data_IF_055055545389
#
_entry.id   IF_055055545389
#
_cell.length_a   1.000
_cell.length_b   1.000
_cell.length_c   1.000
_cell.angle_alpha   90.00
_cell.angle_beta   90.00
_cell.angle_gamma   90.00
#
_symmetry.space_group_name_H-M   'P 1'
#
loop_
_entity.id
_entity.type
_entity.pdbx_description
1 polymer ?
#
# COMPACT_ATOMS: atom_id res chain seq x y z
N UNK A 1 -12.23 -56.01 33.89
CA UNK A 1 -11.72 -55.68 32.48
C UNK A 1 -11.30 -54.12 32.41
N UNK A 2 -9.95 -53.52 32.97
CA UNK A 2 -9.27 -51.71 32.84
C UNK A 2 -9.80 -51.83 31.08
N UNK A 3 -10.35 -50.88 31.12
CA UNK A 3 -10.73 -50.17 29.98
C UNK A 3 -8.84 -49.44 29.40
N UNK A 4 -8.31 -49.14 28.56
CA UNK A 4 -7.36 -48.64 28.28
C UNK A 4 -7.72 -47.20 28.28
N UNK A 5 -7.04 -45.91 28.32
CA UNK A 5 -7.22 -44.33 27.84
C UNK A 5 -7.07 -44.66 26.26
N UNK A 6 -8.12 -43.66 25.88
CA UNK A 6 -7.75 -43.46 24.52
C UNK A 6 -6.40 -43.01 24.17
N UNK A 7 -6.10 -43.45 22.86
CA UNK A 7 -5.26 -43.88 21.91
C UNK A 7 -5.12 -41.93 21.53
N UNK A 8 -4.10 -41.17 22.15
CA UNK A 8 -4.26 -39.95 21.99
C UNK A 8 -3.42 -39.79 20.01
N UNK A 9 -4.33 -39.86 19.23
CA UNK A 9 -3.74 -39.47 17.88
C UNK A 9 -2.81 -37.62 17.79
N UNK A 10 -1.36 -38.40 17.58
CA UNK A 10 -0.41 -37.77 17.44
C UNK A 10 0.01 -37.04 16.12
N UNK A 11 -1.56 -36.98 15.30
CA UNK A 11 -1.58 -36.21 14.19
C UNK A 11 -2.23 -35.04 13.95
N UNK A 12 -3.39 -34.49 14.98
CA UNK A 12 -3.86 -33.34 15.31
C UNK A 12 -3.36 -32.14 16.06
N UNK A 13 -1.78 -32.34 16.74
CA UNK A 13 -1.51 -31.13 17.39
C UNK A 13 -1.22 -30.10 16.07
N UNK A 14 -1.84 -28.85 16.43
CA UNK A 14 -0.86 -28.12 15.37
C UNK A 14 0.32 -27.57 15.35
N UNK A 15 1.08 -27.82 14.35
CA UNK A 15 2.81 -27.71 13.79
C UNK A 15 3.16 -26.72 14.74
N UNK A 16 4.40 -27.01 15.73
CA UNK A 16 5.35 -26.05 15.96
C UNK A 16 5.66 -24.88 15.68
N UNK A 17 6.03 -23.69 15.90
CA UNK A 17 6.68 -22.52 15.54
C UNK A 17 8.27 -23.18 15.02
N UNK A 18 9.38 -23.83 15.99
CA UNK A 18 10.23 -24.24 15.25
C UNK A 18 10.07 -24.71 14.06
N UNK A 19 9.09 -26.16 14.40
CA UNK A 19 9.05 -27.05 13.34
C UNK A 19 8.48 -26.05 11.94
N UNK A 20 7.52 -25.21 11.66
CA UNK A 20 7.47 -24.55 10.89
C UNK A 20 8.43 -23.80 10.09
N UNK A 21 9.43 -23.43 11.09
CA UNK A 21 10.14 -22.15 11.07
C UNK A 21 11.81 -23.05 9.82
N UNK A 22 11.98 -24.28 10.47
CA UNK A 22 12.88 -25.06 9.79
C UNK A 22 12.06 -25.40 8.22
N UNK A 23 10.68 -26.33 8.51
CA UNK A 23 9.93 -26.23 6.89
C UNK A 23 10.45 -25.30 6.27
N UNK A 24 10.12 -24.29 6.04
CA UNK A 24 9.96 -22.64 5.84
C UNK A 24 11.84 -22.53 5.21
N UNK A 25 13.01 -22.64 6.26
CA UNK A 25 14.05 -22.32 5.73
C UNK A 25 14.53 -23.46 5.11
N UNK A 26 13.99 -24.87 5.07
CA UNK A 26 14.45 -25.52 4.02
C UNK A 26 14.00 -25.42 2.37
N UNK A 27 12.99 -24.67 2.41
CA UNK A 27 12.40 -24.32 1.14
C UNK A 27 13.08 -23.43 0.14
N UNK A 28 14.05 -22.57 1.02
CA UNK A 28 14.21 -20.97 0.83
C UNK A 28 15.62 -22.15 0.30
N UNK A 29 16.37 -22.38 0.64
CA UNK A 29 17.74 -22.99 -0.36
C UNK A 29 18.68 -22.24 0.19
N UNK A 30 19.80 -21.93 -0.24
CA UNK A 30 21.38 -21.48 0.00
C UNK A 30 21.66 -20.34 -0.64
N UNK A 31 20.92 -19.39 -1.75
CA UNK A 31 20.89 -18.30 -1.85
C UNK A 31 19.75 -17.69 -2.45
N UNK A 32 19.02 -17.40 -1.47
CA UNK A 32 17.72 -16.40 -1.20
C UNK A 32 17.85 -15.44 -2.44
N UNK A 33 16.57 -14.88 -2.84
CA UNK A 33 16.03 -14.05 -3.15
C UNK A 33 15.13 -13.23 -2.64
N UNK A 34 14.43 -11.30 -2.13
CA UNK A 34 13.57 -11.34 -1.66
C UNK A 34 12.12 -12.13 -2.49
N UNK A 35 12.02 -12.14 -3.93
CA UNK A 35 10.91 -12.86 -4.40
C UNK A 35 11.24 -14.19 -4.40
N UNK A 36 12.29 -14.73 -4.40
CA UNK A 36 12.56 -16.59 -4.39
C UNK A 36 11.88 -17.00 -3.08
N UNK A 37 12.37 -16.32 -1.77
CA UNK A 37 11.74 -16.25 -0.62
C UNK A 37 9.73 -16.62 -0.37
N UNK A 38 9.59 -14.73 -0.63
CA UNK A 38 7.93 -15.04 -1.57
C UNK A 38 7.70 -16.68 -1.42
N UNK A 39 8.02 -16.37 -3.23
CA UNK A 39 7.84 -17.59 -3.86
C UNK A 39 7.75 -18.54 -3.10
N UNK A 40 8.50 -19.36 -2.81
CA UNK A 40 8.97 -21.06 -1.56
C UNK A 40 7.99 -20.57 -1.14
N UNK A 41 7.90 -19.41 0.06
CA UNK A 41 6.64 -20.00 1.52
C UNK A 41 5.36 -20.03 0.84
N UNK A 42 4.98 -19.02 -0.29
CA UNK A 42 3.41 -19.28 -0.72
C UNK A 42 3.21 -20.59 -1.29
N UNK A 43 4.08 -21.42 -2.14
CA UNK A 43 3.80 -22.27 -2.51
C UNK A 43 3.69 -23.66 -1.57
N UNK A 44 4.73 -23.36 -0.65
CA UNK A 44 5.44 -24.70 0.36
C UNK A 44 4.47 -24.69 1.85
N UNK A 45 4.26 -23.23 2.30
CA UNK A 45 3.80 -23.38 3.64
C UNK A 45 1.98 -23.16 3.41
N UNK A 46 1.20 -24.41 4.32
CA UNK A 46 0.16 -24.70 4.59
C UNK A 46 -0.68 -23.10 5.10
N UNK A 47 -2.10 -23.09 5.29
CA UNK A 47 -2.64 -22.05 6.25
C UNK A 47 -2.52 -22.01 7.75
N UNK A 48 -2.40 -23.27 7.95
CA UNK A 48 -1.64 -23.70 9.38
C UNK A 48 -0.82 -22.87 9.85
N UNK A 49 0.41 -23.12 8.99
CA UNK A 49 1.97 -22.67 8.59
C UNK A 49 1.82 -21.59 8.90
N UNK A 50 1.13 -21.09 8.34
CA UNK A 50 0.78 -19.51 8.03
C UNK A 50 0.73 -18.69 9.25
N UNK A 51 -0.36 -19.48 9.80
CA UNK A 51 -1.68 -18.73 11.46
C UNK A 51 -0.08 -18.78 12.07
N UNK A 52 0.82 -20.32 12.44
CA UNK A 52 1.97 -20.31 13.77
C UNK A 52 2.77 -18.96 13.24
N UNK A 53 3.31 -18.91 12.43
CA UNK A 53 4.42 -17.91 12.11
C UNK A 53 3.79 -16.38 12.66
N UNK A 54 2.38 -15.96 12.24
CA UNK A 54 1.76 -14.70 12.63
C UNK A 54 1.48 -14.44 13.74
N UNK A 55 1.35 -15.26 14.34
CA UNK A 55 0.84 -15.44 16.06
C UNK A 55 2.11 -15.20 16.38
N UNK A 56 3.21 -15.50 16.13
CA UNK A 56 4.41 -15.72 16.69
C UNK A 56 5.14 -14.67 16.61
N UNK A 57 5.12 -13.60 15.76
CA UNK A 57 5.17 -12.54 14.85
C UNK A 57 6.30 -11.25 15.99
N UNK A 58 5.58 -11.15 17.16
CA UNK A 58 5.92 -9.90 17.90
C UNK A 58 7.76 -10.87 18.58
N UNK A 59 7.07 -12.32 19.16
CA UNK A 59 7.96 -12.48 20.48
C UNK A 59 9.35 -13.03 19.38
N UNK A 60 9.25 -13.23 18.11
CA UNK A 60 10.37 -13.86 17.11
C UNK A 60 11.26 -12.81 15.95
N UNK A 61 11.18 -11.29 16.47
CA UNK A 61 10.89 -10.03 16.00
C UNK A 61 12.87 -10.32 15.80
N UNK A 62 13.50 -9.78 14.05
CA UNK A 62 14.68 -10.51 14.24
C UNK A 62 15.49 -9.22 14.22
N UNK A 63 15.56 -7.92 14.21
CA UNK A 63 16.46 -7.19 14.21
C UNK A 63 16.55 -6.60 15.72
N UNK A 64 17.76 -6.80 16.27
CA UNK A 64 18.05 -6.20 17.76
C UNK A 64 19.49 -5.35 18.24
N UNK A 65 20.32 -5.43 17.18
CA UNK A 65 21.62 -4.81 17.25
C UNK A 65 21.56 -3.99 15.88
N UNK A 66 22.61 -3.07 16.14
CA UNK A 66 22.59 -1.70 15.20
C UNK A 66 23.33 -1.78 13.94
N UNK A 67 24.03 -2.79 13.90
CA UNK A 67 24.77 -3.57 12.99
C UNK A 67 23.56 -4.57 12.06
N UNK A 68 22.87 -5.07 12.73
CA UNK A 68 21.72 -5.87 11.80
C UNK A 68 20.56 -4.69 11.07
N UNK A 69 20.56 -3.84 12.15
CA UNK A 69 19.59 -2.77 11.52
C UNK A 69 20.28 -1.96 10.17
N UNK A 70 21.66 -1.72 10.14
CA UNK A 70 22.36 -0.54 9.05
C UNK A 70 22.57 -1.70 8.08
N UNK A 71 22.24 -3.45 8.37
CA UNK A 71 22.77 -3.92 7.29
C UNK A 71 21.32 -4.24 6.03
N UNK A 72 20.28 -4.33 7.43
CA UNK A 72 18.79 -4.58 7.09
C UNK A 72 18.01 -3.59 6.25
N UNK A 73 18.68 -2.26 6.54
CA UNK A 73 18.72 -0.95 5.81
C UNK A 73 19.25 -0.71 4.49
N UNK A 74 20.39 -1.40 4.46
CA UNK A 74 20.97 -1.56 3.34
C UNK A 74 20.51 -2.34 2.33
N UNK A 75 20.28 -3.85 2.89
CA UNK A 75 19.75 -4.58 2.26
C UNK A 75 18.29 -4.27 1.52
N UNK A 76 17.40 -3.48 2.49
CA UNK A 76 16.22 -2.90 1.87
C UNK A 76 16.20 -2.11 0.97
N UNK A 77 17.42 -0.80 0.54
CA UNK A 77 17.53 -0.02 -0.57
C UNK A 77 18.11 -0.37 -1.67
N UNK A 78 18.86 -1.78 -1.53
CA UNK A 78 19.67 -2.58 -2.30
C UNK A 78 17.97 -3.34 -3.20
N UNK A 79 17.54 -3.90 -2.59
CA UNK A 79 16.46 -4.46 -3.08
C UNK A 79 15.20 -3.82 -3.10
N UNK A 80 15.05 -2.75 -2.98
CA UNK A 80 14.60 -1.62 -3.41
C UNK A 80 14.77 -1.37 -4.75
N UNK A 81 15.83 -1.26 -4.92
CA UNK A 81 16.59 -0.94 -6.53
C UNK A 81 16.50 -2.41 -7.77
N UNK A 82 16.61 -3.32 -7.29
CA UNK A 82 16.22 -4.68 -7.98
C UNK A 82 15.49 -4.72 -8.85
N UNK A 83 16.32 -5.14 -10.48
CA UNK A 83 15.05 -5.36 -11.67
C UNK A 83 14.10 -6.31 -11.10
N UNK A 84 14.16 -8.05 -10.44
CA UNK A 84 13.12 -8.42 -9.88
C UNK A 84 11.58 -7.96 -9.43
N UNK A 85 12.13 -6.35 -8.70
CA UNK A 85 11.14 -6.36 -7.78
C UNK A 85 10.91 -5.27 -8.61
N UNK A 86 10.92 -4.46 -9.85
CA UNK A 86 10.17 -3.24 -10.36
C UNK A 86 9.17 -4.06 -10.83
N UNK A 87 9.39 -5.57 -11.53
CA UNK A 87 7.75 -5.93 -12.47
C UNK A 87 7.22 -5.83 -10.92
N UNK A 88 7.25 -6.34 -9.90
CA UNK A 88 6.43 -6.43 -8.56
C UNK A 88 5.63 -5.00 -8.63
N UNK A 89 6.53 -4.30 -8.48
CA UNK A 89 6.08 -2.71 -8.37
C UNK A 89 5.36 -2.78 -8.96
N UNK A 90 5.58 -2.69 -10.40
CA UNK A 90 4.90 -2.61 -11.64
C UNK A 90 3.15 -3.04 -11.76
N UNK A 91 3.18 -4.25 -10.73
CA UNK A 91 1.97 -4.63 -10.75
C UNK A 91 0.89 -4.15 -9.53
N UNK A 92 1.99 -3.98 -8.64
CA UNK A 92 1.15 -3.13 -7.40
C UNK A 92 0.15 -1.71 -8.00
N UNK A 93 1.63 -0.87 -8.39
CA UNK A 93 0.63 0.01 -9.22
C UNK A 93 -0.33 0.00 -10.18
N UNK A 94 -0.61 -1.16 -10.91
CA UNK A 94 -1.25 -1.27 -11.80
C UNK A 94 -2.89 -1.77 -10.54
N UNK A 95 -2.40 -2.43 -9.33
CA UNK A 95 -3.35 -2.90 -8.68
C UNK A 95 -4.12 -1.78 -7.90
N UNK A 96 -3.29 -0.84 -7.61
CA UNK A 96 -3.55 0.34 -6.69
C UNK A 96 -4.35 1.76 -7.70
N UNK A 97 -4.24 1.86 -9.31
CA UNK A 97 -4.60 2.05 -10.06
C UNK A 97 -5.76 1.43 -10.54
N UNK A 98 -6.37 0.42 -10.10
CA UNK A 98 -7.45 -0.27 -10.76
C UNK A 98 -8.93 -0.24 -9.55
N UNK A 99 -8.21 -0.28 -8.18
CA UNK A 99 -8.78 0.24 -7.06
C UNK A 99 -9.71 1.02 -7.19
N UNK A 100 -8.80 2.13 -7.72
CA UNK A 100 -8.72 3.72 -8.08
C UNK A 100 -10.39 3.88 -9.21
N UNK A 101 -9.97 3.15 -10.61
CA UNK A 101 -11.23 2.77 -11.13
C UNK A 101 -12.12 1.99 -10.85
N UNK A 102 -11.67 1.38 -10.34
CA UNK A 102 -13.24 0.76 -9.12
C UNK A 102 -14.31 1.22 -9.18
N UNK A 103 -13.84 2.35 -7.81
CA UNK A 103 -14.34 2.80 -6.79
C UNK A 103 -14.58 3.99 -7.92
N UNK A 104 -14.00 4.17 -9.20
CA UNK A 104 -14.89 5.56 -10.19
C UNK A 104 -16.81 5.21 -11.11
N UNK A 105 -15.79 3.70 -11.37
CA UNK A 105 -17.24 2.56 -11.90
C UNK A 105 -18.24 2.63 -11.15
N UNK A 106 -17.83 2.64 -10.04
CA UNK A 106 -18.95 2.36 -9.00
C UNK A 106 -19.84 3.72 -8.75
N UNK A 107 -18.92 4.61 -8.66
CA UNK A 107 -19.64 5.96 -8.19
C UNK A 107 -20.34 6.23 -9.61
N UNK A 108 -19.94 5.80 -10.76
CA UNK A 108 -20.54 6.53 -12.03
C UNK A 108 -22.22 5.65 -11.86
N UNK A 109 -21.81 4.09 -11.64
CA UNK A 109 -23.11 3.38 -11.84
C UNK A 109 -24.19 3.88 -10.71
N UNK A 110 -23.66 4.35 -9.55
CA UNK A 110 -24.20 5.00 -8.37
C UNK A 110 -25.53 6.03 -8.87
N UNK A 111 -24.75 6.62 -9.52
CA UNK A 111 -25.49 8.40 -10.11
C UNK A 111 -26.67 8.00 -11.39
N UNK A 112 -26.30 6.99 -11.98
CA UNK A 112 -27.50 6.45 -12.80
C UNK A 112 -28.42 5.64 -12.27
N UNK A 113 -28.07 4.81 -11.16
CA UNK A 113 -28.94 4.27 -10.22
C UNK A 113 -30.15 5.75 -9.69
N UNK A 114 -29.50 6.60 -9.03
CA UNK A 114 -30.07 7.36 -8.37
C UNK A 114 -31.05 8.65 -9.15
N UNK A 115 -30.13 8.46 -10.03
CA UNK A 115 -30.97 9.68 -10.95
C UNK A 115 -32.87 8.65 -11.61
N UNK A 116 -32.74 7.38 -11.73
CA UNK A 116 -33.62 6.48 -11.86
C UNK A 116 -34.69 6.51 -10.87
N UNK A 117 -34.48 6.43 -9.62
CA UNK A 117 -34.72 6.99 -8.31
C UNK A 117 -35.64 7.91 -8.16
N UNK A 118 -34.78 9.46 -8.49
CA UNK A 118 -34.97 10.68 -8.38
C UNK A 118 -36.45 10.45 -9.07
N UNK A 119 -36.41 9.90 -10.62
CA UNK A 119 -37.67 10.42 -11.76
C UNK A 119 -38.57 9.60 -11.22
N UNK A 120 -38.49 8.26 -10.82
CA UNK A 120 -39.55 7.55 -10.35
C UNK A 120 -40.54 7.87 -8.68
N UNK A 121 -39.47 8.54 -8.03
CA UNK A 121 -40.27 8.51 -7.23
C UNK A 121 -40.44 10.41 -6.29
N UNK A 122 -40.03 11.26 -7.62
CA UNK A 122 -40.10 12.59 -6.88
C UNK A 122 -38.42 12.73 -5.96
N UNK A 123 -37.61 12.28 -5.90
CA UNK A 123 -36.55 12.51 -4.99
C UNK A 123 -35.51 13.25 -5.37
N UNK A 124 -34.51 13.74 -4.85
CA UNK A 124 -33.01 14.57 -4.99
C UNK A 124 -32.65 13.84 -4.81
N UNK A 125 -31.84 12.45 -4.65
CA UNK A 125 -30.56 12.15 -4.27
C UNK A 125 -29.82 11.76 -5.05
N UNK A 126 -29.75 11.98 -6.20
CA UNK A 126 -29.16 11.93 -7.50
C UNK A 126 -28.05 13.30 -7.38
N UNK A 127 -29.31 14.90 -6.95
CA UNK A 127 -28.12 15.68 -6.97
C UNK A 127 -27.40 16.05 -5.93
N UNK A 128 -27.68 15.39 -4.58
CA UNK A 128 -27.03 14.97 -3.83
C UNK A 128 -25.56 14.47 -3.82
N UNK A 129 -25.71 13.78 -4.69
CA UNK A 129 -24.77 12.31 -4.76
C UNK A 129 -23.21 13.56 -5.53
N UNK A 130 -24.17 13.98 -6.67
CA UNK A 130 -23.18 14.00 -7.94
C UNK A 130 -22.14 15.01 -7.59
N UNK A 131 -22.20 16.22 -6.11
CA UNK A 131 -20.98 16.77 -5.55
C UNK A 131 -20.24 16.01 -5.29
N UNK A 132 -20.38 14.95 -4.49
CA UNK A 132 -19.22 13.78 -4.08
C UNK A 132 -18.37 13.38 -4.90
N UNK A 133 -19.40 13.02 -6.19
CA UNK A 133 -18.61 12.26 -7.50
C UNK A 133 -17.54 13.75 -8.20
N UNK A 134 -18.12 14.73 -8.24
CA UNK A 134 -17.35 15.79 -8.39
C UNK A 134 -15.82 15.49 -7.74
N UNK A 135 -15.90 15.84 -6.24
CA UNK A 135 -15.05 15.77 -5.65
C UNK A 135 -14.34 14.76 -5.76
N UNK A 136 -14.68 13.47 -5.67
CA UNK A 136 -14.07 12.34 -6.09
C UNK A 136 -13.39 11.87 -7.50
N UNK A 137 -13.45 12.81 -8.68
CA UNK A 137 -12.99 13.08 -9.47
C UNK A 137 -11.67 13.90 -9.50
N UNK A 138 -12.22 14.91 -9.21
CA UNK A 138 -10.97 15.97 -8.67
C UNK A 138 -9.75 15.51 -7.75
N UNK A 139 -10.07 14.37 -6.91
CA UNK A 139 -9.26 13.61 -6.17
C UNK A 139 -8.57 12.69 -7.55
N UNK A 140 -9.29 11.95 -8.00
CA UNK A 140 -8.81 10.92 -8.96
C UNK A 140 -7.52 11.82 -10.54
N UNK A 141 -8.17 12.91 -10.69
CA UNK A 141 -6.93 13.52 -11.23
C UNK A 141 -6.33 14.44 -10.58
N UNK A 142 -6.25 15.07 -9.44
CA UNK A 142 -5.24 15.59 -9.12
C UNK A 142 -4.67 14.45 -8.03
N UNK A 143 -4.65 13.62 -8.20
CA UNK A 143 -3.52 12.24 -7.95
C UNK A 143 -2.96 11.62 -8.75
N UNK A 144 -3.02 12.09 -10.35
CA UNK A 144 -2.17 11.10 -11.50
C UNK A 144 -1.47 12.37 -11.28
N UNK A 145 -1.80 13.56 -11.48
CA UNK A 145 -0.37 14.20 -11.24
C UNK A 145 0.44 14.89 -10.23
N UNK A 146 -0.20 14.34 -9.35
CA UNK A 146 0.80 14.28 -8.03
C UNK A 146 1.89 13.53 -7.90
N UNK A 147 1.13 11.69 -8.83
CA UNK A 147 1.87 10.49 -8.58
C UNK A 147 3.00 10.72 -10.05
N UNK A 148 2.86 11.89 -10.87
CA UNK A 148 3.60 12.09 -12.19
C UNK A 148 4.51 12.72 -11.59
N UNK A 149 4.34 14.10 -11.15
CA UNK A 149 5.72 15.15 -10.65
C UNK A 149 5.91 14.51 -9.46
N UNK A 150 5.65 13.66 -8.58
CA UNK A 150 6.49 12.56 -7.52
C UNK A 150 7.34 11.92 -7.68
N UNK A 151 7.29 11.37 -9.48
CA UNK A 151 7.92 10.35 -10.25
C UNK A 151 9.54 11.16 -10.80
N UNK A 152 9.28 12.61 -11.31
CA UNK A 152 10.00 13.36 -11.73
C UNK A 152 11.03 13.91 -10.69
N UNK A 153 10.82 14.13 -9.45
CA UNK A 153 11.43 14.40 -8.39
C UNK A 153 12.22 13.45 -8.06
N UNK A 154 11.86 12.53 -8.06
CA UNK A 154 12.72 11.12 -7.65
C UNK A 154 13.23 10.89 -7.97
N UNK A 155 13.03 10.64 -9.51
CA UNK A 155 13.87 9.88 -10.59
C UNK A 155 14.91 10.58 -10.45
N UNK A 156 14.92 12.21 -10.38
CA UNK A 156 15.95 13.41 -10.71
C UNK A 156 17.03 13.33 -9.44
N UNK A 157 16.11 12.74 -8.28
CA UNK A 157 16.77 13.08 -6.77
C UNK A 157 17.77 11.94 -6.80
N UNK A 158 17.63 10.87 -7.52
CA UNK A 158 18.78 9.44 -7.37
C UNK A 158 19.74 9.72 -8.80
N UNK A 159 18.98 10.06 -9.57
CA UNK A 159 20.04 9.39 -10.80
C UNK A 159 20.65 11.02 -10.65
N UNK A 160 20.29 12.54 -10.52
CA UNK A 160 21.15 13.47 -10.89
C UNK A 160 21.63 14.33 -9.49
N UNK A 161 20.84 14.30 -8.53
CA UNK A 161 21.40 15.89 -7.47
C UNK A 161 21.81 15.11 -6.63
N UNK A 162 21.76 13.75 -6.04
CA UNK A 162 22.74 13.43 -4.74
C UNK A 162 23.62 12.83 -6.03
N UNK A 163 24.29 12.63 -7.15
CA UNK A 163 24.98 12.45 -7.65
C UNK A 163 26.10 13.85 -7.58
N UNK A 164 25.13 15.00 -7.88
CA UNK A 164 25.79 16.36 -8.18
C UNK A 164 26.28 16.64 -6.49
N UNK A 165 25.50 16.31 -5.67
CA UNK A 165 25.68 16.57 -4.03
C UNK A 165 26.96 16.13 -3.79
N UNK A 166 27.47 14.92 -4.08
CA UNK A 166 28.64 13.85 -3.87
C UNK A 166 29.63 14.52 -4.62
N UNK A 167 29.80 15.02 -5.96
CA UNK A 167 30.64 15.66 -6.81
C UNK A 167 31.58 17.10 -6.07
N UNK A 168 32.88 16.26 -5.67
CA UNK A 168 34.19 17.35 -4.82
C UNK A 168 34.16 18.25 -5.78
N UNK A 169 34.60 18.25 -7.15
CA UNK A 169 34.32 19.47 -8.33
C UNK A 169 33.76 20.85 -8.15
N UNK A 170 32.54 20.71 -7.62
CA UNK A 170 31.39 21.19 -7.18
C UNK A 170 31.23 22.01 -5.93
N UNK A 171 30.95 23.30 -6.39
CA UNK A 171 31.46 24.36 -4.70
C UNK A 171 30.12 23.75 -3.39
N UNK A 172 30.51 24.09 -2.38
CA UNK A 172 29.48 23.58 -1.95
C UNK A 172 28.35 24.11 -1.21
N UNK A 173 28.00 25.81 -2.25
CA UNK A 173 27.12 26.70 -2.39
C UNK A 173 26.33 26.05 -3.66
N UNK A 174 27.00 25.50 -4.46
CA UNK A 174 25.98 25.17 -5.77
C UNK A 174 25.61 23.58 -5.62
N UNK A 175 26.03 22.88 -4.15
CA UNK A 175 25.68 21.72 -4.01
C UNK A 175 24.37 21.65 -2.92
N UNK A 176 24.45 22.59 -2.09
CA UNK A 176 23.00 23.49 -1.40
C UNK A 176 22.54 23.87 -2.15
N UNK A 177 22.64 24.66 -3.23
CA UNK A 177 21.33 25.68 -3.95
C UNK A 177 20.17 23.69 -4.80
N UNK A 178 21.12 22.91 -5.10
CA UNK A 178 21.03 21.96 -5.68
C UNK A 178 19.65 21.44 -4.96
N UNK A 179 20.48 20.47 -3.52
CA UNK A 179 19.71 19.98 -2.80
C UNK A 179 18.34 20.69 -2.15
N UNK A 180 18.79 21.68 -1.30
CA UNK A 180 17.13 22.69 -1.29
C UNK A 180 16.07 22.91 -2.62
N UNK A 181 16.60 22.80 -3.66
CA UNK A 181 16.03 23.02 -4.76
C UNK A 181 14.56 21.75 -4.89
N UNK A 182 15.38 20.23 -4.42
CA UNK A 182 15.11 18.71 -4.01
C UNK A 182 13.91 19.32 -2.99
N UNK A 183 14.29 19.50 -1.69
CA UNK A 183 13.29 20.06 -0.74
C UNK A 183 12.03 21.03 -0.81
N UNK A 184 12.41 21.58 -1.56
CA UNK A 184 11.17 22.56 -2.07
C UNK A 184 10.33 22.13 -2.87
N UNK A 185 10.66 21.31 -3.63
CA UNK A 185 9.76 20.40 -4.97
C UNK A 185 9.02 19.23 -4.07
N UNK A 186 9.94 18.50 -2.98
CA UNK A 186 9.12 17.49 -2.35
C UNK A 186 8.62 18.03 -1.46
N UNK A 187 7.97 19.85 -0.70
CA UNK A 187 7.66 19.59 0.20
C UNK A 187 5.96 20.40 -0.26
N UNK A 188 6.11 21.03 -1.79
CA UNK A 188 5.09 20.95 -2.16
C UNK A 188 4.53 20.37 -2.74
N UNK A 189 4.91 19.01 -3.04
CA UNK A 189 4.43 18.00 -3.33
C UNK A 189 4.01 17.51 -2.31
N UNK A 190 4.09 17.39 -0.67
CA UNK A 190 3.74 16.59 0.24
C UNK A 190 2.36 17.81 0.42
N UNK A 191 2.23 19.08 0.41
CA UNK A 191 1.48 20.03 0.63
C UNK A 191 0.13 19.14 -0.69
N UNK A 192 0.23 18.86 -1.32
CA UNK A 192 -0.55 18.41 -2.76
C UNK A 192 -1.05 17.15 -2.32
N UNK A 193 -0.61 16.28 -2.04
CA UNK A 193 -0.97 14.99 -1.15
C UNK A 193 -1.69 15.26 0.08
N UNK A 194 -1.26 15.97 0.84
CA UNK A 194 -2.21 16.39 1.89
C UNK A 194 -3.48 16.67 1.77
N UNK A 195 -3.43 17.71 0.27
CA UNK A 195 -4.78 18.75 -0.01
C UNK A 195 -5.51 17.26 -0.68
N UNK A 196 -5.25 16.71 -1.06
CA UNK A 196 -6.11 15.41 -1.74
C UNK A 196 -6.16 14.55 -1.20
N UNK A 197 -6.05 13.85 0.08
CA UNK A 197 -6.24 13.24 1.10
C UNK A 197 -7.10 13.76 1.93
N UNK A 198 -7.07 15.07 2.56
CA UNK A 198 -8.11 16.18 3.13
C UNK A 198 -9.49 15.91 1.98
N UNK A 199 -9.22 16.22 0.95
CA UNK A 199 -10.33 16.34 0.18
C UNK A 199 -11.13 14.73 -0.20
N UNK A 200 -10.27 14.00 -0.17
CA UNK A 200 -10.69 12.26 -0.50
C UNK A 200 -11.80 11.84 1.07
N UNK A 201 -11.26 12.60 2.09
CA UNK A 201 -11.94 12.25 3.71
C UNK A 201 -12.80 13.55 3.84
N UNK A 202 -13.08 14.62 4.03
CA UNK A 202 -13.95 15.70 3.95
C UNK A 202 -15.03 15.84 2.99
N UNK A 203 -14.40 15.85 1.60
CA UNK A 203 -15.69 16.34 0.61
C UNK A 203 -15.94 14.54 0.04
N UNK A 204 -15.47 13.44 0.26
CA UNK A 204 -16.19 12.35 -0.61
C UNK A 204 -16.66 11.23 0.98
N UNK A 205 -15.38 10.68 1.27
CA UNK A 205 -15.43 9.94 2.15
C UNK A 205 -16.67 10.47 3.92
N UNK A 206 -16.46 11.06 4.47
CA UNK A 206 -17.35 11.16 5.26
C UNK A 206 -18.90 12.14 4.89
N UNK A 207 -19.01 12.60 3.66
CA UNK A 207 -20.45 13.14 2.88
C UNK A 207 -21.02 11.21 2.61
N UNK A 208 -20.30 10.97 2.49
CA UNK A 208 -20.68 9.54 1.79
C UNK A 208 -21.43 8.77 2.77
N UNK A 209 -20.20 8.75 4.21
CA UNK A 209 -21.01 7.74 5.14
C UNK A 209 -22.42 9.04 5.62
N UNK A 210 -22.54 9.65 5.43
CA UNK A 210 -24.22 10.57 6.00
C UNK A 210 -25.01 9.83 4.63
N UNK A 211 -24.22 10.23 3.55
CA UNK A 211 -25.32 9.88 2.38
C UNK A 211 -25.57 8.77 2.48
N UNK A 212 -25.08 7.40 2.65
CA UNK A 212 -25.80 5.89 2.83
C UNK A 212 -26.51 6.10 4.07
N UNK A 213 -26.55 6.43 5.33
CA UNK A 213 -27.33 6.59 6.29
C UNK A 213 -28.78 6.93 5.97
N UNK A 214 -28.56 7.93 5.37
CA UNK A 214 -29.88 8.74 5.35
C UNK A 214 -30.37 7.77 4.02
N UNK A 215 -30.02 7.76 2.97
CA UNK A 215 -30.30 6.72 1.87
C UNK A 215 -30.90 5.72 2.35
N UNK A 216 -30.38 4.67 3.12
CA UNK A 216 -30.57 2.86 3.46
C UNK A 216 -31.77 3.59 4.44
N UNK A 217 -31.85 4.18 5.65
CA UNK A 217 -32.99 4.70 5.82
C UNK A 217 -34.39 4.80 5.25
N UNK A 218 -33.94 5.99 4.51
CA UNK A 218 -35.06 5.83 3.64
C UNK A 218 -35.62 4.80 2.17
N UNK A 219 -34.70 4.24 1.82
CA UNK A 219 -35.09 2.62 1.51
C UNK A 219 -35.40 2.05 2.19
N UNK A 220 -34.69 1.58 3.65
CA UNK A 220 -35.72 0.66 4.37
C UNK A 220 -37.18 0.68 4.68
N UNK A 221 -37.03 2.02 4.71
CA UNK A 221 -38.76 2.78 4.96
C UNK A 221 -39.96 2.58 3.62
N UNK A 222 -39.28 1.82 2.69
CA UNK A 222 -39.77 1.49 1.66
C UNK A 222 -39.76 0.16 1.10
N UNK A 223 -39.19 -0.49 1.89
CA UNK A 223 -38.58 -2.43 1.42
C UNK A 223 -38.99 -3.12 3.12
N UNK A 224 -40.01 -3.63 2.66
CA UNK A 224 -40.22 -4.91 3.59
C UNK A 224 -39.51 -6.23 3.41
N UNK A 225 -38.85 -6.90 4.41
CA UNK A 225 -38.09 -7.94 4.57
C UNK A 225 -37.78 -9.04 3.33
N UNK A 226 -36.36 -8.84 3.17
CA UNK A 226 -35.12 -9.62 2.34
C UNK A 226 -33.52 -9.29 1.87
N UNK A 227 -32.35 -9.66 2.12
CA UNK A 227 -32.41 -10.84 1.77
C UNK A 227 -31.24 -11.54 2.82
N UNK A 228 -31.19 -12.53 3.52
CA UNK A 228 -30.13 -12.78 4.37
C UNK A 228 -28.69 -13.01 4.10
N UNK A 229 -28.45 -13.50 2.43
CA UNK A 229 -27.72 -14.49 1.85
C UNK A 229 -26.75 -12.83 1.30
N UNK A 230 -27.62 -12.16 0.58
CA UNK A 230 -26.83 -10.42 0.22
C UNK A 230 -26.24 -9.73 1.85
N UNK A 231 -26.75 -10.15 2.89
CA UNK A 231 -26.31 -9.79 4.25
C UNK A 231 -24.99 -10.32 4.74
N UNK A 232 -25.25 -11.49 4.20
CA UNK A 232 -23.90 -12.66 4.62
C UNK A 232 -23.34 -11.89 3.83
N UNK A 233 -22.79 -12.13 2.47
CA UNK A 233 -21.79 -11.29 1.10
C UNK A 233 -21.09 -10.10 2.18
N UNK A 234 -21.95 -9.11 2.57
CA UNK A 234 -21.50 -7.95 2.76
C UNK A 234 -20.87 -8.00 4.39
N UNK A 235 -21.59 -9.05 5.08
CA UNK A 235 -20.69 -9.42 6.32
C UNK A 235 -19.54 -9.99 5.80
N UNK A 236 -19.21 -11.01 5.01
CA UNK A 236 -18.19 -11.71 4.83
C UNK A 236 -16.96 -10.35 4.31
N UNK A 237 -17.10 -9.53 3.57
CA UNK A 237 -17.06 -8.74 3.12
C UNK A 237 -16.10 -7.89 3.84
N UNK A 238 -16.72 -7.29 5.38
CA UNK A 238 -16.56 -6.38 6.17
C UNK A 238 -15.52 -6.86 6.92
N UNK A 239 -15.86 -8.35 7.07
CA UNK A 239 -15.27 -9.53 8.21
C UNK A 239 -13.70 -9.85 7.48
N UNK A 240 -13.29 -9.47 6.47
CA UNK A 240 -12.11 -9.89 5.25
C UNK A 240 -11.57 -8.80 5.07
N UNK A 241 -11.94 -7.55 5.21
CA UNK A 241 -11.76 -5.62 5.55
C UNK A 241 -11.12 -5.73 6.69
N UNK A 242 -11.77 -6.46 7.44
CA UNK A 242 -11.06 -6.02 9.30
C UNK A 242 -9.94 -6.64 9.11
N UNK A 243 -10.20 -7.99 9.03
CA UNK A 243 -9.17 -8.58 8.83
C UNK A 243 -7.67 -8.49 7.73
N UNK A 244 -8.12 -7.40 7.19
CA UNK A 244 -6.74 -6.70 5.71
C UNK A 244 -6.42 -5.93 6.56
N UNK A 245 -7.14 -5.04 7.19
CA UNK A 245 -6.75 -4.17 7.68
C UNK A 245 -6.06 -4.17 9.03
N UNK A 246 -6.31 -5.00 9.65
CA UNK A 246 -5.42 -5.97 10.98
C UNK A 246 -4.32 -6.45 10.73
N UNK A 247 -4.21 -7.23 9.83
CA UNK A 247 -2.47 -7.91 8.95
C UNK A 247 -2.12 -6.47 8.40
N UNK A 248 -1.99 -5.60 7.52
CA UNK A 248 -2.12 -4.44 7.30
C UNK A 248 -1.49 -3.49 8.78
N UNK A 249 -2.19 -3.28 9.48
CA UNK A 249 -1.46 -2.68 10.79
C UNK A 249 -0.17 -4.22 11.63
N UNK A 250 -0.12 -5.30 11.42
CA UNK A 250 0.78 -6.00 12.24
C UNK A 250 1.88 -6.05 11.00
N UNK A 251 1.61 -6.22 10.00
CA UNK A 251 3.05 -5.58 8.96
C UNK A 251 3.42 -4.25 9.09
N UNK A 252 2.22 -3.09 9.92
CA UNK A 252 3.47 -1.71 10.26
C UNK A 252 3.61 -2.31 11.31
N UNK A 253 3.56 -2.94 12.88
CA UNK A 253 4.26 -2.98 13.75
C UNK A 253 5.45 -3.22 13.50
N UNK A 254 5.86 -4.05 12.70
CA UNK A 254 7.75 -4.50 11.61
C UNK A 254 8.11 -3.44 11.68
N UNK A 255 7.19 -2.60 10.70
CA UNK A 255 7.58 -0.81 10.57
C UNK A 255 7.83 -0.29 11.69
N UNK A 256 7.12 -0.34 13.25
CA UNK A 256 7.63 0.31 14.26
C UNK A 256 8.58 -0.13 15.11
N UNK A 257 9.36 -1.56 14.86
CA UNK A 257 10.45 -1.60 14.65
C UNK A 257 11.79 -0.95 14.59
N UNK A 258 11.32 -0.29 13.08
CA UNK A 258 12.30 0.26 12.31
C UNK A 258 12.02 2.24 12.42
N UNK A 259 11.36 2.38 13.10
CA UNK A 259 11.46 4.07 13.78
C UNK A 259 12.13 4.24 14.17
N UNK A 260 12.73 5.32 13.94
CA UNK A 260 14.57 5.97 14.01
C UNK A 260 15.45 5.61 12.78
N UNK A 261 15.23 4.59 11.96
CA UNK A 261 15.85 3.85 11.31
C UNK A 261 15.72 4.44 9.60
N UNK A 262 16.45 5.38 9.50
CA UNK A 262 16.99 6.28 8.36
C UNK A 262 15.19 6.58 6.88
N UNK A 263 15.45 7.49 6.55
CA UNK A 263 14.01 8.42 6.25
C UNK A 263 13.34 7.40 4.93
N UNK A 264 14.83 7.02 3.75
CA UNK A 264 14.26 5.85 3.25
C UNK A 264 13.45 4.81 2.99
N UNK A 265 13.43 3.80 4.39
CA UNK A 265 13.05 2.50 4.49
C UNK A 265 11.80 3.10 5.26
N UNK A 266 11.25 4.40 5.88
CA UNK A 266 9.59 5.05 6.02
C UNK A 266 9.38 5.28 5.16
N UNK A 267 10.01 6.52 4.33
CA UNK A 267 8.95 6.17 3.01
C UNK A 267 8.66 4.45 2.29
N UNK A 268 9.15 3.87 1.98
CA UNK A 268 9.76 2.92 1.20
C UNK A 268 8.04 1.98 1.61
N UNK A 269 8.58 2.00 3.07
CA UNK A 269 7.20 0.83 3.88
C UNK A 269 5.76 1.44 3.80
N UNK A 270 5.66 2.98 3.99
CA UNK A 270 4.88 3.74 3.97
C UNK A 270 3.76 3.73 2.69
N UNK A 271 4.67 3.96 0.97
CA UNK A 271 4.56 3.64 0.23
C UNK A 271 3.80 2.44 -0.37
N UNK A 272 4.04 1.44 0.18
CA UNK A 272 4.12 -0.18 -0.34
C UNK A 272 3.65 -0.65 0.78
N UNK A 273 2.42 -0.75 1.54
CA UNK A 273 1.84 -1.40 2.19
C UNK A 273 1.64 -3.40 1.97
N UNK A 274 1.48 -3.30 0.70
CA UNK A 274 1.77 -4.84 0.36
C UNK A 274 3.12 -5.17 -0.10
N UNK A 275 4.18 -4.67 -0.33
CA UNK A 275 5.89 -4.58 -1.19
C UNK A 275 6.75 -3.91 -0.17
N UNK A 276 6.27 -3.51 0.61
CA UNK A 276 7.32 -2.59 1.65
C UNK A 276 7.58 -4.19 2.15
N UNK A 277 7.18 -4.89 2.13
CA UNK A 277 7.29 -6.45 2.87
C UNK A 277 8.38 -7.00 1.65
N UNK A 278 8.22 -7.39 0.44
CA UNK A 278 9.37 -8.02 0.08
C UNK A 278 10.78 -6.98 -0.44
N UNK A 279 11.04 -5.70 -0.33
CA UNK A 279 11.76 -4.77 0.41
C UNK A 279 12.31 -4.93 1.85
N UNK A 280 11.46 -5.29 2.92
CA UNK A 280 11.76 -5.65 4.05
C UNK A 280 12.03 -7.05 4.25
N UNK A 281 12.13 -8.05 3.24
CA UNK A 281 12.78 -9.55 3.39
C UNK A 281 13.78 -8.72 2.51
N UNK A 282 14.18 -8.66 1.69
CA UNK A 282 15.55 -7.93 1.32
C UNK A 282 16.22 -7.63 2.08
N UNK A 283 15.89 -6.54 2.85
CA UNK A 283 16.44 -5.81 4.24
C UNK A 283 17.17 -7.17 5.29
N UNK A 284 15.70 -8.00 5.94
CA UNK A 284 15.85 -9.36 6.33
C UNK A 284 16.99 -10.15 6.34
N UNK A 285 16.79 -10.24 4.93
CA UNK A 285 18.15 -11.80 4.31
C UNK A 285 19.53 -11.07 4.21
N UNK A 286 19.82 -9.64 4.09
CA UNK A 286 21.22 -8.98 4.49
C UNK A 286 21.48 -8.92 5.75
N UNK A 287 20.36 -8.66 6.60
CA UNK A 287 20.84 -8.73 7.99
C UNK A 287 21.09 -9.87 8.71
N UNK A 288 20.82 -10.76 8.20
CA UNK A 288 21.12 -12.44 8.12
C UNK A 288 19.86 -13.18 9.12
N UNK A 289 18.90 -12.66 8.95
CA UNK A 289 17.87 -12.62 10.22
C UNK A 289 16.66 -13.60 9.91
N UNK A 290 15.84 -13.71 11.23
CA UNK A 290 14.27 -14.68 10.44
C UNK A 290 13.36 -14.13 9.58
N UNK A 291 13.06 -14.99 8.89
CA UNK A 291 12.42 -14.18 7.37
C UNK A 291 10.75 -14.86 7.85
N UNK A 292 10.36 -15.95 8.68
CA UNK A 292 9.46 -16.48 8.46
C UNK A 292 8.38 -15.80 9.22
N UNK A 293 8.06 -14.98 9.95
CA UNK A 293 6.68 -14.61 10.51
C UNK A 293 6.53 -13.15 9.40
N UNK A 294 7.03 -12.59 8.83
CA UNK A 294 7.19 -11.86 7.99
C UNK A 294 7.02 -12.10 6.59
N UNK A 295 7.28 -13.08 6.25
CA UNK A 295 6.94 -14.22 4.95
C UNK A 295 5.68 -13.96 4.95
N UNK A 296 5.04 -14.91 6.01
CA UNK A 296 3.89 -15.48 6.31
C UNK A 296 2.64 -14.03 6.40
N UNK A 297 2.88 -13.27 7.35
CA UNK A 297 1.99 -11.85 7.02
C UNK A 297 1.60 -11.62 5.42
N UNK A 298 2.43 -11.33 4.59
CA UNK A 298 2.36 -11.10 3.05
C UNK A 298 1.86 -12.00 2.22
N UNK A 299 1.81 -13.35 3.02
CA UNK A 299 0.82 -14.57 2.17
C UNK A 299 -0.33 -14.37 2.47
N UNK A 300 -1.06 -14.39 3.69
CA UNK A 300 -1.85 -13.66 3.95
C UNK A 300 -2.63 -12.37 3.52
N UNK A 301 -1.84 -11.24 3.47
CA UNK A 301 -2.45 -10.08 3.37
C UNK A 301 -3.13 -10.54 1.89
N UNK A 302 -2.19 -11.04 0.14
CA UNK A 302 -2.09 -11.82 -1.20
C UNK A 302 -3.72 -12.46 -0.66
N UNK A 303 -3.63 -13.34 -0.05
CA UNK A 303 -4.99 -14.38 -0.46
C UNK A 303 -6.54 -13.53 0.57
N UNK A 304 -5.85 -12.47 1.18
CA UNK A 304 -7.28 -12.11 1.56
C UNK A 304 -7.48 -11.05 0.48
N UNK A 305 -6.59 -10.20 0.02
CA UNK A 305 -7.30 -9.18 -1.42
C UNK A 305 -7.72 -9.95 -2.50
N UNK A 306 -7.27 -11.37 -2.60
CA UNK A 306 -8.25 -12.40 -3.83
C UNK A 306 -9.07 -12.58 -3.30
N UNK A 307 -9.97 -12.93 -1.72
CA UNK A 307 -10.68 -13.33 -1.40
C UNK A 307 -12.21 -11.93 -1.15
N UNK A 308 -11.32 -10.94 -1.22
CA UNK A 308 -12.04 -9.52 -1.37
C UNK A 308 -12.76 -9.51 -3.06
N UNK A 309 -11.98 -10.10 -3.59
CA UNK A 309 -11.68 -9.82 -5.32
C UNK A 309 -12.86 -10.49 -5.41
N UNK A 310 -13.34 -11.92 -5.22
CA UNK A 310 -14.34 -12.99 -5.69
C UNK A 310 -15.43 -12.71 -4.95
N UNK A 311 -15.29 -12.14 -3.47
CA UNK A 311 -16.69 -12.03 -3.09
C UNK A 311 -17.43 -10.28 -3.69
N UNK A 312 -16.37 -9.28 -3.71
CA UNK A 312 -17.01 -8.45 -4.88
C UNK A 312 -17.60 -8.74 -5.88
N UNK A 313 -17.23 -9.63 -6.78
CA UNK A 313 -17.53 -10.48 -8.29
C UNK A 313 -18.80 -11.07 -7.60
N UNK A 314 -18.51 -11.94 -6.47
CA UNK A 314 -20.39 -12.53 -6.12
C UNK A 314 -21.45 -11.90 -5.66
N UNK A 315 -21.19 -10.79 -5.05
CA UNK A 315 -22.15 -9.30 -4.63
C UNK A 315 -22.84 -9.24 -6.06
N UNK A 316 -21.65 -8.93 -7.04
CA UNK A 316 -22.31 -8.01 -8.49
C UNK A 316 -23.19 -8.63 -9.20
N UNK A 317 -23.30 -10.28 -9.42
CA UNK A 317 -23.88 -11.54 -9.94
C UNK A 317 -25.64 -11.27 -8.76
N UNK A 318 -25.39 -11.56 -7.31
CA UNK A 318 -26.51 -11.21 -6.52
C UNK A 318 -27.25 -9.92 -6.94
N UNK A 319 -26.61 -8.62 -6.85
CA UNK A 319 -27.43 -7.87 -7.22
C UNK A 319 -27.77 -7.05 -8.65
N UNK A 320 -27.21 -8.41 -9.70
CA UNK A 320 -28.01 -8.18 -10.64
C UNK A 320 -29.81 -9.00 -10.46
N UNK A 321 -29.92 -9.39 -9.66
CA UNK A 321 -31.81 -9.98 -9.15
C UNK A 321 -32.55 -9.62 -8.43
N UNK A 322 -32.24 -8.10 -8.18
CA UNK A 322 -33.52 -7.57 -7.41
C UNK A 322 -34.08 -5.94 -7.95
N UNK A 323 -35.13 -6.12 -7.01
CA UNK A 323 -36.26 -4.79 -7.31
C UNK A 323 -34.87 -3.26 -7.05
N UNK A 324 -35.36 -2.51 -7.86
CA UNK A 324 -34.69 -1.02 -8.30
C UNK A 324 -34.56 -0.22 -7.06
N UNK A 325 -35.21 0.12 -6.15
CA UNK A 325 -34.87 0.68 -4.74
C UNK A 325 -34.03 -0.46 -4.45
N UNK A 326 -34.06 -1.42 -3.86
CA UNK A 326 -33.21 -2.59 -3.34
C UNK A 326 -32.00 -2.84 -3.54
N UNK A 327 -31.64 -2.51 -5.34
CA UNK A 327 -30.51 -2.57 -5.88
C UNK A 327 -29.49 -1.16 -5.75
N UNK A 328 -30.70 -0.29 -5.43
CA UNK A 328 -29.82 0.79 -5.10
C UNK A 328 -29.31 1.22 -3.73
N UNK A 329 -30.27 0.47 -2.61
CA UNK A 329 -29.96 0.72 -1.17
C UNK A 329 -28.90 0.01 -0.93
N UNK A 330 -28.71 -0.69 -1.71
CA UNK A 330 -27.71 -2.31 -1.41
C UNK A 330 -26.29 -1.97 -2.17
N UNK A 331 -26.25 -1.00 -3.36
CA UNK A 331 -25.03 -0.43 -4.14
C UNK A 331 -24.68 1.00 -3.18
N UNK A 332 -25.74 1.14 -2.75
CA UNK A 332 -25.00 2.92 -1.63
C UNK A 332 -24.89 2.23 -0.82
N UNK A 333 -25.15 1.03 0.08
CA UNK A 333 -24.78 0.66 1.31
C UNK A 333 -23.24 0.03 0.94
N UNK A 334 -23.33 -0.70 -0.58
CA UNK A 334 -21.97 -1.15 -0.38
C UNK A 334 -21.04 -0.11 -1.19
N UNK A 335 -20.83 0.84 -1.13
CA UNK A 335 -19.85 1.80 -1.46
C UNK A 335 -19.48 2.28 -0.05
N UNK A 336 -18.73 1.50 0.33
CA UNK A 336 -18.12 1.67 1.54
C UNK A 336 -16.73 2.27 1.94
N UNK A 337 -16.64 2.68 2.81
CA UNK A 337 -15.70 3.90 3.60
C UNK A 337 -14.57 2.78 3.11
N UNK A 338 -14.23 1.21 3.13
CA UNK A 338 -13.30 0.56 3.16
C UNK A 338 -12.52 0.59 1.23
N UNK A 339 -13.47 0.92 0.44
CA UNK A 339 -12.87 1.49 -0.99
C UNK A 339 -12.40 2.52 -0.88
N UNK A 340 -12.78 3.57 -0.03
CA UNK A 340 -12.20 4.73 -0.27
C UNK A 340 -11.28 4.73 0.80
N UNK A 341 -11.02 3.76 1.93
CA UNK A 341 -9.87 3.47 2.46
C UNK A 341 -8.82 3.25 2.16
N UNK A 342 -9.16 2.35 0.78
CA UNK A 342 -8.26 1.48 0.15
C UNK A 342 -7.40 2.64 -0.70
N UNK A 343 -8.14 3.12 -1.51
CA UNK A 343 -7.67 4.40 -2.15
C UNK A 343 -7.12 5.42 -1.47
N UNK A 344 -7.96 5.82 -0.46
CA UNK A 344 -6.88 6.66 0.37
C UNK A 344 -5.92 6.04 1.00
N UNK A 345 -5.54 5.05 1.20
CA UNK A 345 -4.47 4.24 1.94
C UNK A 345 -3.17 4.27 0.35
N UNK A 346 -3.73 4.19 -0.76
CA UNK A 346 -2.88 4.29 -1.91
C UNK A 346 -2.53 6.11 -2.23
N UNK A 347 -3.45 6.84 -1.77
CA UNK A 347 -3.16 8.18 -2.18
C UNK A 347 -2.33 8.62 -0.56
N UNK A 348 -2.17 8.18 0.66
CA UNK A 348 -1.67 8.14 2.03
C UNK A 348 0.31 7.99 1.29
N UNK A 349 0.36 6.37 0.43
CA UNK A 349 1.46 6.18 0.00
C UNK A 349 2.10 7.29 -0.72
N UNK A 350 1.11 8.24 -2.07
CA UNK A 350 2.16 8.88 -2.40
C UNK A 350 2.37 10.50 -1.55
N UNK A 351 1.89 10.53 0.08
CA UNK A 351 2.52 11.50 0.64
C UNK A 351 3.49 11.07 1.58
N UNK A 352 3.75 9.46 1.53
CA UNK A 352 5.04 9.22 2.46
C UNK A 352 6.43 8.75 1.37
N UNK A 353 6.33 9.09 0.12
CA UNK A 353 7.41 9.32 -0.47
C UNK A 353 8.31 10.75 -0.75
N UNK A 354 7.68 11.91 -0.91
CA UNK A 354 8.00 13.16 -1.16
C UNK A 354 8.65 13.24 0.94
N UNK A 355 8.07 12.44 1.72
CA UNK A 355 8.33 12.86 2.82
C UNK A 355 10.22 12.51 3.38
N UNK A 356 10.05 11.09 2.61
CA UNK A 356 11.05 10.63 2.48
C UNK A 356 12.04 11.00 2.12
N UNK A 357 11.98 11.73 0.78
CA UNK A 357 12.95 12.72 0.39
C UNK A 357 12.96 13.64 0.55
N UNK A 358 12.16 14.30 1.78
CA UNK A 358 12.73 15.70 2.16
C UNK A 358 13.85 15.42 3.37
N UNK A 359 13.87 14.37 4.01
CA UNK A 359 14.49 13.95 5.50
C UNK A 359 15.72 13.28 4.98
N UNK A 360 16.09 12.51 3.96
CA UNK A 360 17.67 12.60 3.30
C UNK A 360 18.13 13.50 2.38
N UNK A 361 17.31 14.64 1.90
CA UNK A 361 17.50 15.66 1.42
C UNK A 361 18.25 16.62 2.84
N UNK A 362 17.20 16.77 3.26
CA UNK A 362 17.77 17.30 4.79
C UNK A 362 18.96 17.18 5.34
N UNK A 363 19.31 15.92 5.46
CA UNK A 363 20.54 14.72 5.93
C UNK A 363 22.04 15.63 5.11
N UNK A 364 21.58 15.15 3.33
CA UNK A 364 22.65 15.68 2.80
C UNK A 364 22.86 17.12 2.65
N UNK A 365 21.78 17.90 2.93
CA UNK A 365 21.95 19.61 3.20
C UNK A 365 23.24 19.64 4.72
N UNK A 366 22.64 19.45 5.48
CA UNK A 366 23.17 19.05 6.83
C UNK A 366 24.97 19.02 6.67
N UNK A 367 25.19 17.78 5.92
CA UNK A 367 26.54 17.21 5.69
C UNK A 367 27.10 18.51 5.21
N UNK A 368 26.54 19.06 4.14
CA UNK A 368 27.28 19.74 2.66
C UNK A 368 27.59 21.30 3.88
N UNK A 369 26.73 21.60 4.64
CA UNK A 369 26.67 22.91 5.66
C UNK A 369 27.81 22.43 6.74
N UNK A 370 28.37 21.41 6.85
CA UNK A 370 29.40 20.99 7.60
C UNK A 370 30.53 20.68 7.21
N UNK A 371 30.13 21.42 5.91
CA UNK A 371 31.79 21.21 5.00
C UNK A 371 31.95 19.97 3.89
N UNK A 372 30.62 19.04 3.94
CA UNK A 372 30.93 17.59 3.56
C UNK A 372 32.31 16.55 3.80
N UNK A 373 32.06 16.57 5.50
CA UNK A 373 33.74 15.63 5.40
C UNK A 373 33.41 13.86 5.34
N UNK A 374 34.47 13.51 4.84
CA UNK A 374 34.42 12.33 4.42
C UNK A 374 34.14 10.90 5.57
N UNK A 375 34.19 11.24 6.39
CA UNK A 375 34.04 10.48 7.56
C UNK A 375 32.41 10.40 7.83
N UNK A 376 31.55 11.29 7.45
CA UNK A 376 30.25 11.95 8.08
C UNK A 376 29.24 11.74 7.14
N UNK A 377 29.58 11.31 6.04
CA UNK A 377 28.69 10.83 5.12
C UNK A 377 27.22 10.39 4.69
N UNK A 378 26.18 11.27 4.58
CA UNK A 378 24.83 10.67 4.57
C UNK A 378 25.04 9.38 4.13
N UNK A 379 23.86 8.46 5.17
CA UNK A 379 23.70 6.79 4.74
C UNK A 379 23.35 6.52 3.48
N UNK A 380 21.82 7.69 3.13
CA UNK A 380 21.68 7.51 1.65
C UNK A 380 22.62 7.37 0.85
N UNK A 381 23.13 8.49 0.77
CA UNK A 381 24.17 9.39 -0.07
C UNK A 381 25.60 8.06 -0.13
N UNK A 382 25.83 7.49 0.84
CA UNK A 382 26.68 6.50 0.75
C UNK A 382 26.15 5.30 0.09
N UNK A 383 25.23 4.61 0.67
CA UNK A 383 24.29 3.54 -0.31
C UNK A 383 24.40 3.66 -2.05
N UNK A 384 23.74 5.08 -1.95
CA UNK A 384 23.64 5.42 -3.69
C UNK A 384 24.61 5.54 -4.40
N UNK A 385 25.93 5.98 -3.49
CA UNK A 385 27.12 5.76 -4.23
C UNK A 385 28.02 4.69 -4.77
N UNK A 386 28.11 3.77 -3.50
CA UNK A 386 28.64 2.48 -3.10
C UNK A 386 28.14 1.73 -3.86
N UNK A 387 26.98 1.61 -3.67
CA UNK A 387 25.95 0.19 -3.82
C UNK A 387 25.34 0.42 -5.09
N UNK A 388 24.59 1.90 -5.53
CA UNK A 388 23.96 2.23 -6.81
C UNK A 388 22.81 1.94 -6.45
N UNK A 389 22.17 2.07 -5.09
CA UNK A 389 20.78 2.03 -4.86
C UNK A 389 20.11 3.14 -5.34
N UNK A 390 18.76 3.10 -5.92
CA UNK A 390 18.21 4.05 -6.85
C UNK A 390 16.64 3.78 -5.94
N UNK A 391 16.84 3.82 -4.92
CA UNK A 391 15.13 3.47 -4.08
C UNK A 391 14.14 4.87 -4.58
N UNK A 392 14.39 5.83 -4.75
CA UNK A 392 13.71 6.82 -4.77
C UNK A 392 13.38 6.79 -6.52
N UNK A 393 14.06 6.40 -7.69
CA UNK A 393 13.90 6.28 -8.58
C UNK A 393 12.85 5.42 -8.81
N UNK A 394 12.99 3.92 -8.21
CA UNK A 394 11.74 2.93 -8.15
C UNK A 394 10.58 3.33 -6.80
N UNK A 395 10.75 4.39 -6.29
CA UNK A 395 9.54 4.55 -6.15
C UNK A 395 9.01 5.93 -7.27
N UNK A 396 9.35 6.15 -7.80
CA UNK A 396 8.97 6.95 -8.37
C UNK A 396 8.55 6.26 -10.10
N UNK A 397 9.25 5.25 -10.17
CA UNK A 397 8.23 4.57 -10.60
C UNK A 397 6.93 3.66 -10.86
N UNK A 398 6.94 3.28 -9.50
CA UNK A 398 5.52 2.63 -9.08
C UNK A 398 4.96 3.75 -9.41
N UNK A 399 4.99 5.14 -8.61
CA UNK A 399 4.07 6.33 -9.04
C UNK A 399 3.56 6.39 -10.80
N UNK A 400 4.43 6.29 -11.65
CA UNK A 400 4.53 6.53 -13.29
C UNK A 400 3.34 5.90 -13.53
N UNK A 401 3.56 4.12 -13.16
CA UNK A 401 2.92 2.92 -13.57
C UNK A 401 1.20 3.36 -12.78
N UNK A 402 1.17 3.95 -11.35
CA UNK A 402 -0.21 4.25 -11.05
C UNK A 402 -0.57 5.50 -11.82
N UNK A 403 0.27 6.16 -12.15
CA UNK A 403 -0.51 7.22 -13.07
C UNK A 403 -1.26 7.47 -13.95
N UNK A 404 -0.33 6.28 -14.88
CA UNK A 404 -0.28 5.78 -15.96
C UNK A 404 -1.82 4.96 -15.56
N UNK A 405 -2.14 4.03 -15.09
CA UNK A 405 -3.23 3.24 -14.81
C UNK A 405 -4.33 3.95 -14.77
N UNK A 406 -4.34 5.35 -13.88
CA UNK A 406 -5.34 6.03 -13.33
C UNK A 406 -5.98 6.89 -14.68
N UNK A 407 -5.27 7.19 -15.35
CA UNK A 407 -5.12 8.23 -16.59
C UNK A 407 -6.37 7.76 -17.43
N UNK A 408 -6.88 6.58 -17.39
CA UNK A 408 -8.20 6.35 -18.39
C UNK A 408 -9.53 7.23 -17.66
N UNK A 409 -9.21 7.70 -16.72
CA UNK A 409 -10.39 7.67 -15.52
C UNK A 409 -9.84 9.01 -15.34
N UNK A 410 -9.10 9.95 -15.73
CA UNK A 410 -8.94 11.04 -15.41
C UNK A 410 -9.64 12.39 -16.43
N UNK A 411 -10.19 13.44 -16.06
CA UNK A 411 -11.18 14.47 -17.38
C UNK A 411 -9.73 15.11 -17.65
N UNK A 412 -8.79 15.22 -17.42
CA UNK A 412 -7.37 16.30 -18.25
C UNK A 412 -6.07 15.00 -17.86
N UNK A 413 -6.19 14.13 -18.34
CA UNK A 413 -4.45 13.55 -18.09
C UNK A 413 -3.35 14.00 -18.19
N UNK A 414 -2.77 14.20 -16.86
CA UNK A 414 -1.28 14.73 -17.11
C UNK A 414 -0.49 13.99 -18.09
N UNK A 415 -0.13 13.88 -18.85
CA UNK A 415 1.24 13.11 -19.86
C UNK A 415 1.64 12.28 -19.47
N UNK A 416 2.05 10.62 -19.61
CA UNK A 416 3.24 9.71 -19.26
C UNK A 416 4.75 10.49 -19.82
N UNK A 417 5.49 10.48 -19.01
CA UNK A 417 6.82 10.66 -19.58
C UNK A 417 7.36 9.76 -20.06
N UNK A 418 7.96 10.40 -20.65
CA UNK A 418 9.18 8.73 -21.55
C UNK A 418 10.13 8.06 -20.70
N UNK A 419 10.38 7.07 -20.73
CA UNK A 419 11.61 6.36 -20.34
C UNK A 419 12.69 7.01 -20.93
N UNK A 420 13.22 7.70 -20.96
CA UNK A 420 14.92 7.60 -21.18
C UNK A 420 15.64 7.13 -20.60
#
# INVERSE_FOLDING_TARGET
MTTAPPAYSTGDAPPSYEEVVQKFESLIGSNPTAVGVYEAASKGLTQADLKVLIENHEAHFPLKTDKEKADFARGAAETSSATELQASLEISAKAASATAGDVRLRFDGLQAKLEQIDLRWQTDWAEKFVEMLRSFQSVVDDSQDAALQSYNVMRKFDNQDTLYCDDSSKSIEDRKARIEGVIKAANGLKEVNIDITTRLKDNVSSPLETFIDDFVKWAKGKEGELSAELAKVLGDLVDLQGDLAQLELDLQAVNHVSQGMMPILEGLAACFPPYGSLIALGGLLVAGVSLATTTALMIQIGKTKQAIADKTRQRDQLMADLEQIREAREAVAAMSSADLSSFGGAISSMTSAPNATIKDAEEIRDWLDKGAPEDNRPFYLGVRINDNAKSYASLGNYLKEYGRGVMRFCTNPTPIPDDE
#
